data_IF_039186483370
#
_entry.id   IF_039186483370
#
_cell.length_a   1.000
_cell.length_b   1.000
_cell.length_c   1.000
_cell.angle_alpha   90.00
_cell.angle_beta   90.00
_cell.angle_gamma   90.00
#
_symmetry.space_group_name_H-M   'P 1'
#
loop_
_entity.id
_entity.type
_entity.pdbx_description
1 polymer ?
#
# COMPACT_ATOMS: atom_id res chain seq x y z
N UNK A 1 4.18 -26.61 -6.27
CA UNK A 1 3.33 -25.70 -5.67
C UNK A 1 3.65 -24.52 -5.28
N UNK A 2 2.97 -23.54 -5.63
CA UNK A 2 3.73 -22.20 -5.14
C UNK A 2 4.29 -21.81 -3.74
N UNK A 3 5.27 -21.77 -3.37
CA UNK A 3 5.46 -21.73 -1.75
C UNK A 3 5.94 -19.88 -1.72
N UNK A 4 5.54 -19.65 -0.65
CA UNK A 4 4.99 -18.12 -0.16
C UNK A 4 5.98 -17.57 0.69
N UNK A 5 7.22 -16.47 0.58
CA UNK A 5 7.97 -15.82 1.82
C UNK A 5 7.18 -15.45 2.25
N UNK A 6 7.94 -15.22 4.13
CA UNK A 6 7.16 -14.06 4.69
C UNK A 6 8.12 -13.16 5.20
N UNK A 7 9.09 -12.75 4.60
CA UNK A 7 10.01 -11.92 4.75
C UNK A 7 11.41 -11.83 3.44
N UNK A 8 11.94 -10.91 3.39
CA UNK A 8 13.18 -11.03 2.21
C UNK A 8 14.34 -10.67 3.07
N UNK A 9 15.14 -11.71 3.15
CA UNK A 9 16.10 -11.94 4.17
C UNK A 9 17.21 -10.74 4.13
N UNK A 10 17.36 -10.93 2.54
CA UNK A 10 18.44 -10.08 2.03
C UNK A 10 17.97 -9.51 0.30
N UNK A 11 18.67 -8.21 0.33
CA UNK A 11 18.68 -7.83 -1.21
C UNK A 11 20.30 -7.37 -1.60
N UNK A 12 20.50 -8.25 -2.31
CA UNK A 12 21.76 -7.91 -3.55
C UNK A 12 21.73 -6.93 -4.53
N UNK A 13 22.75 -5.74 -4.78
CA UNK A 13 22.50 -5.22 -6.32
C UNK A 13 23.61 -5.10 -6.27
N UNK A 14 24.32 -5.60 -7.74
CA UNK A 14 25.28 -5.94 -8.70
C UNK A 14 25.64 -4.40 -9.61
N UNK A 15 26.22 -4.11 -9.58
CA UNK A 15 26.75 -3.43 -10.97
C UNK A 15 25.82 -1.51 -10.44
N UNK A 16 25.40 -0.84 -8.93
CA UNK A 16 24.54 0.35 -9.00
C UNK A 16 25.37 1.21 -9.67
N UNK A 17 24.56 2.06 -10.79
CA UNK A 17 25.45 3.18 -11.91
C UNK A 17 27.19 2.51 -12.13
N UNK A 18 27.12 1.37 -12.38
CA UNK A 18 28.37 0.71 -13.09
C UNK A 18 29.40 0.39 -11.85
N UNK A 19 29.24 0.86 -10.69
CA UNK A 19 30.59 1.13 -9.73
C UNK A 19 30.24 0.27 -8.45
N UNK A 20 28.93 -0.08 -8.00
CA UNK A 20 28.62 -0.35 -6.45
C UNK A 20 28.19 -1.36 -6.34
N UNK A 21 28.23 -2.51 -5.38
CA UNK A 21 27.80 -3.87 -5.47
C UNK A 21 27.24 -3.66 -3.75
N UNK A 22 25.97 -3.55 -3.72
CA UNK A 22 25.06 -3.35 -2.44
C UNK A 22 24.76 -5.08 -2.10
N UNK A 23 25.10 -5.16 -0.70
CA UNK A 23 24.45 -6.56 0.31
C UNK A 23 23.89 -5.46 1.43
N UNK A 24 22.46 -5.48 1.70
CA UNK A 24 21.64 -5.28 2.88
C UNK A 24 21.09 -6.30 3.20
N UNK A 25 21.49 -6.93 4.28
CA UNK A 25 20.58 -7.73 4.75
C UNK A 25 19.50 -7.72 5.83
N UNK A 26 18.32 -8.17 5.74
CA UNK A 26 16.99 -7.36 6.40
C UNK A 26 16.49 -8.21 7.56
N UNK A 27 16.29 -7.46 8.64
CA UNK A 27 15.36 -8.05 9.19
C UNK A 27 13.90 -8.37 8.96
N UNK A 28 13.32 -8.97 9.87
CA UNK A 28 11.60 -9.88 9.18
C UNK A 28 10.49 -8.90 9.96
N UNK A 29 10.89 -7.30 10.62
CA UNK A 29 10.25 -6.64 11.07
C UNK A 29 10.28 -4.84 10.04
N UNK A 30 11.35 -4.32 11.17
CA UNK A 30 11.53 -2.41 10.67
C UNK A 30 12.90 -2.77 9.61
N UNK A 31 13.09 -2.22 8.72
CA UNK A 31 14.24 -1.61 7.75
C UNK A 31 14.15 -0.34 7.45
N UNK A 32 15.14 0.82 7.59
CA UNK A 32 14.92 1.78 7.55
C UNK A 32 16.15 2.29 6.81
N UNK A 33 16.22 3.29 5.36
CA UNK A 33 17.53 3.37 4.62
C UNK A 33 17.63 4.58 4.93
N UNK A 34 18.38 5.50 5.35
CA UNK A 34 18.25 6.86 5.58
C UNK A 34 19.81 6.69 4.73
N UNK A 35 20.26 8.58 4.62
CA UNK A 35 20.82 9.04 4.06
C UNK A 35 20.72 10.23 3.94
N UNK A 36 21.37 10.99 2.82
CA UNK A 36 21.22 12.61 2.49
C UNK A 36 20.97 12.36 1.09
N UNK A 37 20.15 13.13 0.81
CA UNK A 37 19.58 13.55 -1.24
C UNK A 37 20.57 13.15 -1.94
N UNK A 38 19.92 12.20 -3.04
CA UNK A 38 20.78 12.18 -4.12
C UNK A 38 21.93 10.32 -4.10
N UNK A 39 21.83 10.25 -2.65
CA UNK A 39 22.59 8.98 -2.10
C UNK A 39 22.01 7.81 -2.76
N UNK A 40 21.08 7.75 -3.52
CA UNK A 40 20.34 6.54 -4.09
C UNK A 40 19.24 5.39 -3.51
N UNK A 41 18.88 6.15 -2.39
CA UNK A 41 18.05 5.36 -1.25
C UNK A 41 16.64 4.95 -2.57
N UNK A 42 16.00 5.93 -3.37
CA UNK A 42 15.03 5.51 -4.48
C UNK A 42 14.95 4.48 -5.07
N UNK A 43 16.69 4.58 -5.85
CA UNK A 43 17.20 3.64 -6.72
C UNK A 43 17.02 2.31 -6.00
N UNK A 44 17.26 2.14 -4.59
CA UNK A 44 17.83 1.12 -4.54
C UNK A 44 16.57 0.24 -4.52
N UNK A 45 15.39 0.61 -3.77
CA UNK A 45 13.96 0.43 -3.37
C UNK A 45 13.79 0.48 -4.63
N UNK A 46 13.64 0.91 -5.84
CA UNK A 46 12.98 0.65 -6.87
C UNK A 46 13.38 -0.10 -7.84
N UNK A 47 14.92 -0.49 -7.36
CA UNK A 47 15.04 -2.11 -7.77
C UNK A 47 14.76 -2.87 -7.40
N UNK A 48 14.51 -3.09 -6.38
CA UNK A 48 14.19 -4.07 -5.56
C UNK A 48 12.70 -4.62 -5.86
N UNK A 49 11.81 -3.46 -5.92
CA UNK A 49 10.43 -3.79 -6.54
C UNK A 49 10.47 -4.07 -7.64
N UNK A 50 11.29 -3.52 -8.66
CA UNK A 50 11.15 -4.03 -10.40
C UNK A 50 11.25 -5.06 -10.21
N UNK A 51 12.13 -5.74 -9.55
CA UNK A 51 12.64 -7.34 -9.07
C UNK A 51 11.23 -8.32 -8.62
N UNK A 52 10.97 -7.66 -7.70
CA UNK A 52 9.20 -8.50 -7.55
C UNK A 52 8.27 -8.12 -8.18
N UNK A 53 7.87 -6.77 -8.79
CA UNK A 53 7.12 -6.96 -9.89
C UNK A 53 7.48 -8.21 -11.05
N UNK A 54 8.85 -8.24 -11.33
CA UNK A 54 8.77 -9.55 -12.57
C UNK A 54 8.67 -10.79 -11.93
N UNK A 55 8.49 -10.97 -11.04
CA UNK A 55 8.51 -12.43 -10.11
C UNK A 55 6.81 -12.90 -10.42
N UNK A 56 6.05 -11.77 -9.93
CA UNK A 56 4.83 -11.77 -9.80
C UNK A 56 4.06 -12.07 -11.17
N UNK A 57 5.03 -11.32 -12.07
CA UNK A 57 4.20 -11.77 -13.68
C UNK A 57 3.28 -10.35 -13.99
N UNK A 58 3.22 -9.20 -13.08
CA UNK A 58 2.58 -8.04 -13.41
C UNK A 58 3.34 -6.96 -13.85
N UNK A 59 3.22 -7.42 -15.29
CA UNK A 59 3.92 -6.47 -16.35
C UNK A 59 3.38 -4.93 -16.71
N UNK A 60 2.32 -4.99 -16.10
CA UNK A 60 1.60 -3.33 -16.37
C UNK A 60 2.29 -1.50 -16.23
N UNK A 61 2.78 -1.78 -15.27
CA UNK A 61 3.05 -0.37 -14.49
C UNK A 61 4.35 0.20 -15.09
N UNK A 62 5.28 -0.14 -15.73
CA UNK A 62 6.45 0.88 -15.94
C UNK A 62 7.26 0.61 -17.29
N UNK A 63 6.46 0.96 -18.40
CA UNK A 63 7.51 0.96 -19.90
C UNK A 63 9.18 1.37 -19.95
N UNK A 64 9.54 2.17 -19.14
CA UNK A 64 10.83 2.37 -18.73
C UNK A 64 11.86 1.34 -17.84
N UNK A 65 11.36 0.44 -17.39
CA UNK A 65 12.43 0.34 -16.27
C UNK A 65 12.69 -1.29 -16.58
N UNK A 66 12.35 -1.63 -17.86
CA UNK A 66 12.27 -3.23 -18.06
C UNK A 66 13.50 -3.65 -18.28
N UNK A 67 14.43 -2.73 -18.81
CA UNK A 67 16.14 -3.27 -19.49
C UNK A 67 17.05 -3.74 -18.33
N UNK A 68 16.86 -2.70 -17.06
CA UNK A 68 18.00 -3.06 -16.08
C UNK A 68 17.45 -3.50 -14.58
N UNK A 69 16.65 -3.68 -14.29
CA UNK A 69 16.09 -4.65 -13.41
C UNK A 69 16.51 -6.03 -13.12
N UNK A 70 16.49 -6.40 -15.07
CA UNK A 70 17.55 -8.03 -14.66
C UNK A 70 18.64 -8.46 -14.39
N UNK A 71 19.36 -7.52 -14.21
CA UNK A 71 20.87 -7.34 -14.41
C UNK A 71 21.43 -6.88 -13.14
N UNK A 72 21.93 -7.55 -12.48
CA UNK A 72 22.23 -7.30 -10.88
C UNK A 72 21.29 -7.22 -9.57
N UNK A 73 20.35 -7.66 -9.45
CA UNK A 73 19.47 -7.60 -8.69
C UNK A 73 18.83 -8.86 -8.08
N UNK A 74 19.16 -9.46 -7.05
CA UNK A 74 19.23 -10.68 -6.16
C UNK A 74 18.21 -10.28 -4.70
N UNK A 75 16.84 -10.60 -4.74
CA UNK A 75 16.37 -10.69 -4.09
C UNK A 75 16.46 -12.10 -2.94
N UNK A 76 16.93 -12.67 -1.53
CA UNK A 76 16.78 -13.85 -0.69
C UNK A 76 15.87 -14.05 0.14
N UNK A 77 15.29 -14.72 0.19
CA UNK A 77 13.90 -14.90 0.88
C UNK A 77 14.28 -15.61 2.16
N UNK A 78 13.40 -15.80 3.13
CA UNK A 78 13.59 -16.72 4.55
C UNK A 78 13.45 -18.15 3.97
N UNK A 79 12.51 -18.10 3.10
CA UNK A 79 12.46 -19.37 2.99
C UNK A 79 13.42 -19.85 1.43
N UNK A 80 13.97 -20.59 1.26
CA UNK A 80 15.00 -20.35 -0.04
C UNK A 80 14.16 -21.34 -1.26
N UNK A 81 12.94 -21.76 -0.67
CA UNK A 81 11.87 -22.62 -1.71
C UNK A 81 10.68 -21.49 -2.19
N UNK A 82 11.21 -20.67 -1.49
CA UNK A 82 9.79 -19.84 -1.48
C UNK A 82 9.95 -18.98 -3.38
N UNK A 83 8.19 -18.76 -4.07
CA UNK A 83 8.49 -18.20 -5.42
C UNK A 83 8.26 -17.50 -5.61
N UNK A 84 7.46 -16.50 -4.18
CA UNK A 84 6.61 -14.72 -4.42
C UNK A 84 6.49 -14.65 -2.53
N UNK A 85 6.96 -13.83 -2.77
CA UNK A 85 6.23 -12.76 -1.59
C UNK A 85 5.70 -11.51 -2.20
N UNK A 86 4.02 -11.91 -1.00
CA UNK A 86 2.85 -10.68 -1.54
C UNK A 86 3.82 -9.51 -0.55
N UNK A 87 3.45 -8.42 -1.75
CA UNK A 87 4.19 -6.92 -1.30
C UNK A 87 3.11 -6.05 -1.87
N UNK A 88 3.34 -4.43 -0.84
CA UNK A 88 2.50 -3.36 -1.20
C UNK A 88 4.00 -2.06 -1.44
N UNK A 89 3.86 -1.21 -2.70
CA UNK A 89 4.60 -0.42 -2.47
C UNK A 89 3.77 1.36 -2.34
N UNK A 90 4.57 1.82 -1.50
CA UNK A 90 3.79 3.04 -0.61
C UNK A 90 4.87 4.29 -1.26
N UNK A 91 4.16 5.25 -2.90
CA UNK A 91 5.70 6.07 -3.17
C UNK A 91 5.29 7.61 -2.49
N UNK A 92 6.30 8.37 -1.98
CA UNK A 92 6.05 9.48 -1.40
C UNK A 92 6.18 10.29 -1.64
N UNK A 93 6.58 9.99 -3.48
CA UNK A 93 6.67 11.79 -4.28
C UNK A 93 4.89 11.93 -4.85
N UNK A 94 4.51 13.22 -5.00
CA UNK A 94 3.56 13.61 -6.04
C UNK A 94 4.49 14.34 -7.17
N UNK A 95 4.22 12.99 -8.35
CA UNK A 95 4.45 13.48 -9.21
C UNK A 95 3.03 13.77 -10.59
N UNK A 96 3.04 14.14 -11.52
CA UNK A 96 2.15 14.48 -12.38
C UNK A 96 1.94 12.59 -13.41
N UNK A 97 0.63 12.14 -13.07
CA UNK A 97 0.63 11.40 -13.98
C UNK A 97 0.96 11.18 -15.42
N UNK A 98 1.77 10.71 -16.02
CA UNK A 98 1.75 10.72 -17.39
C UNK A 98 0.51 9.57 -18.00
N UNK A 99 -0.19 10.34 -18.28
CA UNK A 99 -1.27 9.95 -19.19
C UNK A 99 -0.84 9.08 -20.62
N UNK A 100 -1.22 7.98 -20.53
CA UNK A 100 -1.27 7.02 -21.06
C UNK A 100 -2.55 6.42 -21.59
N UNK A 101 -3.33 5.99 -22.74
CA UNK A 101 -4.19 6.17 -23.57
C UNK A 101 -5.31 5.35 -22.12
N UNK A 102 -4.96 4.22 -21.47
CA UNK A 102 -5.23 3.81 -20.17
C UNK A 102 -6.35 4.45 -19.45
N UNK A 103 -5.28 5.87 -18.68
CA UNK A 103 -5.71 6.26 -17.94
C UNK A 103 -6.48 7.86 -18.45
N UNK A 104 -6.20 7.73 -19.78
CA UNK A 104 -7.61 8.58 -20.14
C UNK A 104 -9.09 8.39 -20.57
N UNK A 105 -8.82 6.99 -20.70
CA UNK A 105 -10.27 6.49 -20.29
C UNK A 105 -10.79 6.09 -18.81
N UNK A 106 -9.87 7.05 -18.00
CA UNK A 106 -10.70 6.41 -16.22
C UNK A 106 -11.98 7.78 -16.11
N UNK A 107 -12.87 6.61 -15.63
CA UNK A 107 -14.16 8.06 -15.10
C UNK A 107 -13.98 9.33 -14.18
N UNK A 108 -13.00 9.21 -13.47
CA UNK A 108 -12.76 10.21 -12.21
C UNK A 108 -11.47 11.04 -12.84
N UNK A 109 -12.00 12.24 -13.37
CA UNK A 109 -10.81 13.33 -13.72
C UNK A 109 -10.59 14.08 -12.57
N UNK A 110 -10.97 13.87 -11.46
CA UNK A 110 -9.94 13.83 -9.93
C UNK A 110 -8.69 13.49 -9.91
N UNK A 111 -8.11 12.35 -10.65
CA UNK A 111 -6.49 11.55 -10.73
C UNK A 111 -5.66 12.56 -11.16
N UNK A 112 -5.24 13.13 -10.80
CA UNK A 112 -4.19 13.48 -11.92
C UNK A 112 -2.84 13.72 -11.51
N UNK A 113 -2.01 13.16 -10.58
CA UNK A 113 -0.84 12.57 -9.84
C UNK A 113 -1.14 11.33 -9.52
N UNK A 114 0.49 10.71 -9.51
CA UNK A 114 0.99 9.41 -8.88
C UNK A 114 -0.13 9.11 -7.92
N UNK A 115 -0.01 10.03 -6.86
CA UNK A 115 -0.43 9.59 -5.49
C UNK A 115 -1.63 10.01 -5.43
N UNK A 116 -2.53 10.69 -6.63
CA UNK A 116 -4.05 9.99 -6.72
C UNK A 116 -4.56 8.94 -7.22
N UNK A 117 -3.49 8.73 -8.05
CA UNK A 117 -3.47 6.92 -8.66
C UNK A 117 -3.50 6.44 -7.36
N UNK A 118 -2.55 6.08 -6.40
CA UNK A 118 -2.28 5.16 -5.49
C UNK A 118 -3.63 5.26 -4.71
N UNK A 119 -3.72 6.40 -4.49
CA UNK A 119 -5.17 6.77 -3.42
C UNK A 119 -6.19 5.98 -4.07
N UNK A 120 -6.87 5.98 -5.66
CA UNK A 120 -8.08 5.58 -6.29
C UNK A 120 -7.76 4.27 -6.00
N UNK A 121 -6.97 3.42 -5.95
CA UNK A 121 -6.89 2.05 -6.18
C UNK A 121 -6.83 1.63 -4.86
N UNK A 122 -6.26 2.18 -3.74
CA UNK A 122 -6.74 2.42 -2.30
C UNK A 122 -8.37 1.78 -2.25
N UNK A 123 -9.10 3.47 -2.35
CA UNK A 123 -10.17 3.42 -2.08
C UNK A 123 -10.93 2.53 -2.89
N UNK A 124 -10.58 2.09 -3.71
CA UNK A 124 -11.33 0.84 -4.17
C UNK A 124 -11.14 -0.27 -3.49
N UNK A 125 -10.23 -1.04 -3.21
CA UNK A 125 -10.00 -1.95 -2.74
C UNK A 125 -10.44 -1.88 -0.65
N UNK A 126 -10.26 -1.05 -0.63
CA UNK A 126 -11.45 -0.30 1.08
C UNK A 126 -12.72 -0.59 0.94
N UNK A 127 -13.38 -0.02 -0.39
CA UNK A 127 -14.86 -0.79 -0.45
C UNK A 127 -14.97 -1.93 -0.65
N UNK A 128 -14.06 -2.72 -1.09
CA UNK A 128 -14.51 -4.21 -1.45
C UNK A 128 -14.06 -4.72 -0.44
N UNK A 129 -13.42 -4.53 0.69
CA UNK A 129 -12.94 -4.73 1.96
C UNK A 129 -14.09 -4.63 2.70
N UNK A 130 -15.05 -3.41 2.61
CA UNK A 130 -16.40 -3.03 3.22
C UNK A 130 -17.22 -3.64 3.46
N UNK A 131 -17.38 -3.71 2.04
CA UNK A 131 -18.43 -4.89 1.49
C UNK A 131 -18.41 -6.64 1.91
N UNK A 132 -17.05 -6.96 2.03
CA UNK A 132 -16.85 -8.27 2.46
C UNK A 132 -16.73 -8.61 4.04
N UNK A 133 -16.53 -7.29 4.72
CA UNK A 133 -16.80 -7.36 6.69
C UNK A 133 -18.34 -7.24 6.32
N UNK A 134 -18.98 -6.48 5.66
CA UNK A 134 -20.54 -6.29 5.72
C UNK A 134 -21.46 -7.63 5.53
N UNK A 135 -21.40 -8.22 4.56
CA UNK A 135 -21.15 -9.70 3.98
C UNK A 135 -20.71 -10.80 5.14
N UNK A 136 -20.19 -10.62 5.50
CA UNK A 136 -19.64 -11.24 7.16
C UNK A 136 -20.34 -11.02 8.15
N UNK A 137 -20.95 -9.96 8.75
CA UNK A 137 -21.24 -9.32 9.84
C UNK A 137 -22.53 -10.12 9.99
N UNK A 138 -23.47 -9.99 8.66
CA UNK A 138 -24.61 -10.15 8.22
C UNK A 138 -25.00 -11.68 8.30
N UNK A 139 -23.85 -12.64 7.59
CA UNK A 139 -23.92 -13.95 7.86
C UNK A 139 -23.93 -14.10 9.25
N UNK A 140 -22.84 -13.94 9.76
CA UNK A 140 -23.20 -14.17 11.58
C UNK A 140 -23.64 -13.61 12.35
N UNK A 141 -24.39 -12.26 12.08
CA UNK A 141 -25.92 -12.03 13.03
C UNK A 141 -26.74 -13.30 13.16
N UNK A 142 -26.80 -13.46 11.46
CA UNK A 142 -28.16 -14.79 11.33
C UNK A 142 -27.32 -15.57 11.95
N UNK A 143 -26.06 -16.34 12.57
CA UNK A 143 -26.63 -17.63 12.74
C UNK A 143 -27.02 -17.69 14.11
N UNK A 144 -27.28 -18.84 13.82
CA UNK A 144 -27.83 -19.12 15.58
C UNK A 144 -26.91 -19.65 17.09
N UNK A 145 -25.38 -19.33 16.31
CA UNK A 145 -24.36 -19.56 17.19
C UNK A 145 -24.63 -17.94 18.02
N UNK A 146 -24.29 -18.03 19.34
CA UNK A 146 -23.71 -16.91 20.34
C UNK A 146 -22.79 -16.37 19.79
N UNK A 147 -21.90 -17.07 19.66
CA UNK A 147 -20.20 -16.89 19.37
C UNK A 147 -19.87 -16.54 18.40
N UNK A 148 -20.84 -16.83 17.20
CA UNK A 148 -20.61 -16.04 15.60
C UNK A 148 -21.07 -14.91 15.92
N UNK A 149 -22.06 -14.22 16.71
CA UNK A 149 -22.64 -13.34 17.09
C UNK A 149 -21.65 -12.03 17.85
N UNK A 150 -21.25 -12.82 18.86
CA UNK A 150 -20.43 -12.01 19.30
C UNK A 150 -18.89 -11.38 18.33
N UNK A 151 -18.86 -12.77 17.71
CA UNK A 151 -17.35 -12.11 16.69
C UNK A 151 -17.98 -10.89 15.40
N UNK A 152 -19.34 -10.85 14.80
CA UNK A 152 -19.38 -9.78 14.43
C UNK A 152 -19.24 -8.94 15.12
N UNK A 153 -19.54 -8.51 16.53
CA UNK A 153 -19.08 -7.19 16.93
C UNK A 153 -18.29 -6.82 16.69
N UNK A 154 -17.13 -7.63 17.15
CA UNK A 154 -15.88 -7.46 17.26
C UNK A 154 -14.93 -6.71 15.80
N UNK A 155 -15.61 -7.18 14.51
CA UNK A 155 -15.88 -6.53 13.41
C UNK A 155 -15.95 -5.14 13.27
N UNK A 156 -17.44 -5.02 13.77
CA UNK A 156 -17.61 -3.54 13.66
C UNK A 156 -16.94 -2.56 14.97
N UNK A 157 -16.31 -3.42 15.47
CA UNK A 157 -15.20 -2.36 16.30
C UNK A 157 -14.05 -2.26 15.64
N UNK A 158 -13.39 -3.11 14.75
CA UNK A 158 -12.43 -2.75 14.00
C UNK A 158 -12.30 -1.94 12.90
N UNK A 159 -13.38 -1.52 12.32
CA UNK A 159 -13.69 -0.69 11.95
C UNK A 159 -13.77 0.67 12.33
N UNK A 160 -14.22 0.81 13.36
CA UNK A 160 -14.72 2.31 13.98
C UNK A 160 -13.54 2.59 14.58
N UNK A 161 -12.92 1.30 14.96
CA UNK A 161 -11.14 2.05 15.50
C UNK A 161 -10.38 2.76 14.70
N UNK A 162 -10.22 1.96 13.14
CA UNK A 162 -9.86 2.51 12.02
C UNK A 162 -9.93 3.79 11.58
N UNK A 163 -11.51 4.30 11.56
CA UNK A 163 -11.77 5.54 11.50
C UNK A 163 -11.62 6.77 12.55
N UNK A 164 -11.51 5.81 13.86
CA UNK A 164 -10.92 7.19 14.69
C UNK A 164 -9.66 7.12 14.89
N UNK A 165 -8.49 6.24 14.10
CA UNK A 165 -7.06 6.59 14.37
C UNK A 165 -7.59 7.80 12.45
N UNK A 166 -7.68 7.49 11.96
CA UNK A 166 -8.19 8.50 10.90
C UNK A 166 -8.43 9.96 11.48
N UNK A 167 -9.47 9.94 12.10
CA UNK A 167 -9.62 11.33 12.54
C UNK A 167 -8.77 11.79 13.72
N UNK A 168 -8.40 10.58 14.70
CA UNK A 168 -6.96 11.21 15.28
C UNK A 168 -6.06 11.97 14.17
N UNK A 169 -5.40 11.27 13.32
CA UNK A 169 -4.42 12.01 12.26
C UNK A 169 -4.25 13.21 11.87
N UNK A 170 -5.70 13.48 11.28
CA UNK A 170 -6.51 14.57 10.68
C UNK A 170 -7.10 15.43 11.83
N UNK A 171 -7.09 15.23 12.98
CA UNK A 171 -7.21 16.11 14.13
C UNK A 171 -6.99 17.65 14.14
N UNK A 172 -5.61 17.40 13.75
CA UNK A 172 -4.95 18.74 13.69
C UNK A 172 -5.14 19.67 12.74
N UNK A 173 -5.66 19.16 11.07
CA UNK A 173 -6.12 19.79 10.03
C UNK A 173 -7.65 19.86 10.13
N UNK A 174 -8.15 19.87 11.36
CA UNK A 174 -9.75 19.59 11.52
C UNK A 174 -10.74 19.10 10.74
N UNK A 175 -10.32 17.90 10.29
CA UNK A 175 -10.92 17.04 9.35
C UNK A 175 -11.46 15.51 9.88
N UNK A 176 -12.70 15.99 9.63
CA UNK A 176 -13.16 14.35 10.15
C UNK A 176 -13.55 13.15 9.56
N UNK A 177 -13.48 12.11 9.47
CA UNK A 177 -14.14 11.09 8.66
C UNK A 177 -15.77 10.97 8.37
N UNK A 178 -16.36 10.60 7.41
CA UNK A 178 -17.57 10.74 7.09
C UNK A 178 -17.96 9.16 7.31
N UNK A 179 -18.24 8.89 8.50
CA UNK A 179 -18.67 7.55 9.04
C UNK A 179 -20.16 6.68 7.95
N UNK A 180 -20.64 7.85 8.00
CA UNK A 180 -22.03 7.01 6.74
C UNK A 180 -21.81 6.47 5.61
N UNK A 181 -20.65 6.76 4.87
CA UNK A 181 -20.37 6.46 3.81
C UNK A 181 -19.57 5.46 3.56
N UNK A 182 -19.15 4.88 2.34
CA UNK A 182 -18.31 3.52 2.65
C UNK A 182 -17.09 3.98 1.83
N UNK A 183 -17.14 5.04 0.87
CA UNK A 183 -15.83 5.77 0.23
C UNK A 183 -15.56 6.49 1.15
N UNK A 184 -13.85 7.09 1.23
CA UNK A 184 -13.75 7.61 1.87
C UNK A 184 -13.82 8.63 1.71
N UNK A 185 -14.31 9.93 2.31
CA UNK A 185 -14.49 11.27 2.28
C UNK A 185 -14.17 12.16 3.88
N UNK A 186 -14.40 13.36 3.94
CA UNK A 186 -13.82 13.93 5.04
C UNK A 186 -14.71 15.21 5.12
N UNK A 187 -15.17 15.76 6.48
CA UNK A 187 -15.77 16.87 7.20
C UNK A 187 -14.63 18.04 7.65
N UNK A 188 -14.30 18.96 6.69
CA UNK A 188 -13.52 20.09 7.23
C UNK A 188 -15.06 21.18 7.34
N UNK A 189 -14.73 22.15 8.36
CA UNK A 189 -15.74 23.56 8.38
C UNK A 189 -17.12 23.49 8.08
N UNK A 190 -17.70 22.05 7.90
CA UNK A 190 -19.11 21.74 7.58
C UNK A 190 -19.03 21.40 5.78
N UNK A 191 -17.71 21.52 5.30
CA UNK A 191 -17.80 21.27 3.79
C UNK A 191 -17.42 19.34 3.47
N UNK A 192 -18.05 19.29 2.85
CA UNK A 192 -17.66 17.66 2.32
C UNK A 192 -16.04 17.96 1.52
N UNK A 193 -15.15 16.98 1.96
CA UNK A 193 -13.61 17.11 1.54
C UNK A 193 -13.39 15.70 0.19
N UNK A 194 -13.21 15.60 -0.72
CA UNK A 194 -12.75 14.45 -1.23
C UNK A 194 -10.97 14.53 -1.05
N UNK A 195 -10.51 13.00 -0.82
CA UNK A 195 -9.15 12.84 -0.75
C UNK A 195 -8.05 13.51 -1.33
N UNK A 196 -9.11 13.76 -3.14
CA UNK A 196 -8.07 14.27 -4.08
C UNK A 196 -7.78 15.81 -3.86
N UNK A 197 -8.21 16.37 -2.98
CA UNK A 197 -7.96 17.79 -2.45
C UNK A 197 -7.20 17.80 -1.03
N UNK A 198 -6.95 16.48 -0.71
CA UNK A 198 -6.42 16.74 0.48
C UNK A 198 -4.80 17.28 -0.13
N UNK A 199 -3.90 17.80 1.15
CA UNK A 199 -2.73 17.77 0.56
C UNK A 199 -1.37 16.44 0.55
N UNK A 200 -0.33 17.04 -0.24
CA UNK A 200 0.12 15.67 -0.39
C UNK A 200 0.81 15.02 0.56
N UNK A 201 1.28 15.85 1.71
CA UNK A 201 1.41 14.53 3.35
C UNK A 201 -0.06 14.21 3.88
N UNK A 202 -0.60 14.52 3.50
CA UNK A 202 -2.06 14.12 3.95
C UNK A 202 -2.40 12.99 3.33
N UNK A 203 -2.51 13.19 2.17
CA UNK A 203 -2.71 12.18 1.02
C UNK A 203 -1.88 10.60 1.13
N UNK A 204 -0.34 11.20 1.60
CA UNK A 204 0.64 10.04 1.77
C UNK A 204 0.09 9.24 3.04
N UNK A 205 -0.19 10.21 4.21
CA UNK A 205 -0.43 9.09 5.32
C UNK A 205 -1.95 8.56 5.27
N UNK A 206 -2.71 8.82 4.48
CA UNK A 206 -3.63 8.31 4.17
C UNK A 206 -3.74 6.87 3.16
N UNK A 207 -2.69 6.98 2.40
CA UNK A 207 -2.01 6.11 1.60
C UNK A 207 -1.48 5.28 2.21
N UNK A 208 -0.99 5.31 3.62
CA UNK A 208 -0.03 3.92 4.83
C UNK A 208 -1.36 3.44 5.22
N UNK A 209 -2.23 4.81 5.86
CA UNK A 209 -3.29 4.45 6.99
C UNK A 209 -4.48 3.21 5.74
N UNK A 210 -4.47 3.38 4.46
CA UNK A 210 -5.41 2.50 3.89
C UNK A 210 -4.86 1.52 3.53
N UNK A 211 -3.34 1.27 3.05
CA UNK A 211 -2.38 0.04 2.85
C UNK A 211 -2.67 -1.14 4.05
N UNK A 212 -2.88 -0.47 5.37
CA UNK A 212 -2.72 -1.34 6.90
C UNK A 212 -4.13 -2.62 6.74
N UNK A 213 -5.13 -1.98 6.63
CA UNK A 213 -6.52 -2.89 6.99
C UNK A 213 -6.71 -3.51 5.70
N UNK A 214 -6.45 -3.48 4.50
CA UNK A 214 -6.05 -4.12 3.32
C UNK A 214 -5.20 -5.03 3.54
N UNK A 215 -4.52 -5.34 3.90
CA UNK A 215 -3.18 -5.95 4.10
C UNK A 215 -3.69 -7.41 5.07
N UNK A 216 -4.17 -6.93 6.42
CA UNK A 216 -4.42 -7.36 7.23
C UNK A 216 -5.17 -8.48 6.91
N UNK A 217 -5.85 -8.67 6.03
CA UNK A 217 -7.29 -9.80 6.07
C UNK A 217 -6.35 -11.36 5.23
N UNK A 218 -4.75 -10.70 5.29
CA UNK A 218 -4.12 -12.31 4.86
C UNK A 218 -2.78 -11.80 5.34
N UNK A 219 -2.11 -11.69 5.87
CA UNK A 219 -0.83 -11.48 6.58
C UNK A 219 0.01 -10.36 6.89
N UNK A 220 0.91 -10.11 8.07
CA UNK A 220 1.84 -9.81 8.25
C UNK A 220 3.07 -9.17 7.20
N UNK A 221 2.82 -8.38 6.64
CA UNK A 221 3.70 -7.64 5.49
C UNK A 221 5.51 -6.82 5.98
N UNK A 222 5.81 -7.27 5.54
CA UNK A 222 7.13 -6.64 6.07
C UNK A 222 7.02 -4.77 4.92
N UNK A 223 6.98 -3.91 5.80
CA UNK A 223 6.48 -2.90 5.33
C UNK A 223 8.21 -1.86 5.41
N UNK A 224 7.79 -1.67 3.96
CA UNK A 224 9.40 -1.17 3.82
C UNK A 224 9.13 0.51 3.38
N UNK A 225 9.81 1.01 4.17
CA UNK A 225 9.42 2.78 4.45
C UNK A 225 10.51 3.39 3.63
N UNK A 226 10.60 4.14 2.52
CA UNK A 226 11.64 5.22 2.79
C UNK A 226 11.29 7.00 3.06
N UNK A 227 12.32 7.45 4.23
CA UNK A 227 12.10 8.75 4.34
C UNK A 227 12.50 9.92 3.32
#
# INVERSE_FOLDING_TARGET
>A
MEQQADYIQRIEINGLWGRFNIRWDLRPDVNILSGINGVGKTTILNRSVGYLEQLSGDIQLSGEMKSDAKNGVHLFFDNPEATYIPYDVIRSYDRPLIMGDFTARMADKNVKSELDWQLYLLQRRYLDYQVNIGNKMIEMLSSNDEEQRNKAATLSLAKRRFQDMIDELFSYTRKKIDRRRNDIAFYQDGELLFPYKLSSGEKQMLVILLTVPVSYTHLTLPTICSV
#
